data_IF_736840292244
#
_entry.id   IF_736840292244
#
_cell.length_a   1.000
_cell.length_b   1.000
_cell.length_c   1.000
_cell.angle_alpha   90.00
_cell.angle_beta   90.00
_cell.angle_gamma   90.00
#
_symmetry.space_group_name_H-M   'P 1'
#
loop_
_entity.id
_entity.type
_entity.pdbx_description
1 polymer ?
#
# COMPACT_ATOMS: atom_id res chain seq x y z
N UNK A 1 -3.36 -5.07 2.13
CA UNK A 1 -3.64 -6.04 3.06
C UNK A 1 -5.15 -6.34 3.01
N UNK A 2 -5.66 -7.72 2.86
CA UNK A 2 -6.76 -7.74 2.20
C UNK A 2 -7.14 -9.19 2.92
N UNK A 3 -8.11 -8.93 3.81
CA UNK A 3 -8.53 -10.31 4.56
C UNK A 3 -9.42 -11.27 3.57
N UNK A 4 -9.24 -12.61 3.56
CA UNK A 4 -9.73 -13.43 2.29
C UNK A 4 -11.33 -13.60 3.31
N UNK A 5 -11.38 -14.36 4.72
CA UNK A 5 -12.47 -14.45 5.70
C UNK A 5 -12.88 -13.58 6.53
N UNK A 6 -14.18 -13.47 6.86
CA UNK A 6 -14.20 -12.59 8.42
C UNK A 6 -14.45 -13.65 9.19
N UNK A 7 -13.14 -14.28 9.27
CA UNK A 7 -13.03 -15.17 10.74
C UNK A 7 -11.82 -14.68 11.04
N UNK A 8 -11.59 -15.20 12.69
CA UNK A 8 -10.30 -14.88 13.43
C UNK A 8 -9.13 -15.87 12.96
N UNK A 9 -9.52 -16.78 12.47
CA UNK A 9 -8.40 -17.58 11.55
C UNK A 9 -8.58 -17.38 10.01
N UNK A 10 -9.13 -16.22 9.34
CA UNK A 10 -9.29 -15.49 7.80
C UNK A 10 -8.18 -15.44 7.90
N UNK A 11 -7.75 -16.18 6.37
CA UNK A 11 -5.99 -15.68 5.99
C UNK A 11 -5.99 -14.35 5.47
N UNK A 12 -5.17 -13.40 5.82
CA UNK A 12 -4.41 -12.03 5.41
C UNK A 12 -3.52 -12.16 4.52
N UNK A 13 -4.17 -11.51 3.37
CA UNK A 13 -3.24 -11.77 1.98
C UNK A 13 -2.46 -10.52 1.68
N UNK A 14 -1.50 -10.23 1.63
CA UNK A 14 -0.32 -9.32 1.18
C UNK A 14 0.01 -9.56 0.04
N UNK A 15 -0.37 -8.88 -1.48
CA UNK A 15 0.20 -8.44 -2.46
C UNK A 15 1.24 -6.97 -2.66
N UNK A 16 2.09 -7.49 -3.73
CA UNK A 16 2.64 -6.17 -3.47
C UNK A 16 2.80 -5.97 -5.11
N UNK A 17 2.03 -5.70 -5.99
CA UNK A 17 2.16 -5.19 -7.07
C UNK A 17 3.04 -3.48 -7.52
N UNK A 18 3.48 -4.18 -8.80
CA UNK A 18 4.28 -2.72 -9.35
C UNK A 18 3.63 -2.10 -10.06
N UNK A 19 3.43 -0.59 -10.38
CA UNK A 19 2.71 0.07 -11.13
C UNK A 19 3.51 1.41 -12.24
N UNK A 20 3.45 1.12 -13.59
CA UNK A 20 3.89 2.15 -13.87
C UNK A 20 3.23 3.18 -14.15
N UNK A 21 3.96 4.36 -14.10
CA UNK A 21 3.60 5.71 -14.30
C UNK A 21 2.51 6.09 -14.77
N UNK A 22 2.51 5.47 -15.89
CA UNK A 22 1.78 5.65 -17.78
C UNK A 22 0.29 5.09 -17.36
N UNK A 23 0.35 3.76 -16.47
CA UNK A 23 -0.80 3.05 -16.38
C UNK A 23 -2.20 3.99 -15.84
N UNK A 24 -3.67 3.05 -16.48
CA UNK A 24 -4.92 3.80 -16.18
C UNK A 24 -4.99 2.77 -15.68
N UNK A 25 -6.76 3.60 -14.87
CA UNK A 25 -6.96 2.63 -13.94
C UNK A 25 -7.82 1.03 -14.70
N UNK A 26 -7.69 0.58 -15.94
CA UNK A 26 -8.00 -0.60 -15.93
C UNK A 26 -6.58 -1.29 -15.89
N UNK A 27 -5.51 -0.88 -16.11
CA UNK A 27 -4.43 -1.70 -16.03
C UNK A 27 -3.90 -1.86 -14.45
N UNK A 28 -4.00 -0.96 -13.85
CA UNK A 28 -4.28 -1.13 -12.06
C UNK A 28 -4.58 -2.44 -11.64
N UNK A 29 -6.19 -1.98 -12.17
CA UNK A 29 -7.11 -3.18 -11.79
C UNK A 29 -6.90 -4.31 -12.65
N UNK A 30 -6.25 -4.79 -13.71
CA UNK A 30 -5.94 -5.60 -13.97
C UNK A 30 -4.18 -6.04 -13.23
N UNK A 31 -3.32 -5.12 -13.03
CA UNK A 31 -2.15 -5.66 -12.24
C UNK A 31 -2.39 -6.35 -10.90
N UNK A 32 -3.51 -5.61 -10.16
CA UNK A 32 -3.80 -6.20 -9.05
C UNK A 32 -4.28 -7.39 -9.21
N UNK A 33 -5.47 -7.17 -9.75
CA UNK A 33 -6.46 -9.09 -10.47
C UNK A 33 -5.24 -10.07 -10.24
N UNK A 34 -3.99 -9.57 -11.33
CA UNK A 34 -3.25 -10.88 -11.36
C UNK A 34 -2.64 -11.38 -9.88
N UNK A 35 -1.95 -10.35 -9.22
CA UNK A 35 -1.08 -10.38 -8.26
C UNK A 35 -1.82 -10.86 -7.20
N UNK A 36 -3.20 -10.58 -7.15
CA UNK A 36 -4.51 -11.64 -6.10
C UNK A 36 -4.19 -12.65 -6.62
N UNK A 37 -4.59 -13.08 -7.87
CA UNK A 37 -4.62 -14.48 -8.63
C UNK A 37 -3.53 -15.22 -8.27
N UNK A 38 -2.18 -14.96 -8.39
CA UNK A 38 -1.06 -15.07 -8.26
C UNK A 38 -1.04 -15.72 -6.45
N UNK A 39 -1.29 -14.80 -5.71
CA UNK A 39 -1.07 -15.18 -4.24
C UNK A 39 -2.18 -16.45 -3.61
N UNK A 40 -3.47 -16.37 -4.75
CA UNK A 40 -4.20 -17.43 -3.99
C UNK A 40 -3.57 -18.76 -4.32
N UNK A 41 -2.94 -18.94 -5.73
CA UNK A 41 -2.09 -20.13 -6.12
C UNK A 41 -0.77 -20.41 -5.10
N UNK A 42 0.10 -19.10 -4.69
CA UNK A 42 1.17 -19.73 -4.28
C UNK A 42 1.17 -19.76 -3.06
N UNK A 43 -0.02 -20.55 -1.98
CA UNK A 43 -0.20 -20.62 -0.49
C UNK A 43 0.97 -22.39 -0.63
N UNK A 44 1.33 -22.77 -1.72
CA UNK A 44 1.58 -24.42 -1.46
C UNK A 44 3.92 -24.31 -1.52
N UNK A 45 3.80 -23.22 -1.19
CA UNK A 45 5.35 -22.85 -1.20
C UNK A 45 6.29 -22.33 -0.01
N UNK A 46 5.55 -21.16 0.03
CA UNK A 46 5.82 -20.79 1.61
C UNK A 46 5.89 -21.63 2.66
N UNK A 47 5.07 -22.48 3.11
CA UNK A 47 4.58 -23.62 4.24
C UNK A 47 6.35 -24.19 4.27
N UNK A 48 7.25 -24.51 3.66
CA UNK A 48 8.52 -24.56 3.77
C UNK A 48 9.55 -24.03 4.25
N UNK A 49 9.63 -22.44 4.13
CA UNK A 49 10.47 -21.44 4.74
C UNK A 49 10.42 -21.58 6.19
N UNK A 50 8.64 -21.11 6.29
CA UNK A 50 8.48 -20.87 7.55
C UNK A 50 8.72 -22.17 8.69
N UNK A 51 8.84 -23.15 8.25
CA UNK A 51 9.33 -24.09 9.08
C UNK A 51 10.40 -24.51 9.66
N UNK A 52 11.77 -23.65 8.76
CA UNK A 52 13.44 -23.89 8.92
C UNK A 52 13.70 -22.73 9.82
N UNK A 53 12.77 -21.85 9.81
CA UNK A 53 12.58 -20.23 11.10
C UNK A 53 12.32 -20.82 12.11
N UNK A 54 11.15 -21.73 11.83
CA UNK A 54 10.81 -21.89 13.73
C UNK A 54 12.03 -22.86 14.53
N UNK A 55 12.62 -23.28 13.76
CA UNK A 55 13.80 -24.34 13.99
C UNK A 55 14.98 -23.66 14.91
N UNK A 56 15.23 -22.54 14.08
CA UNK A 56 16.25 -21.65 14.99
C UNK A 56 16.19 -21.20 16.29
N UNK A 57 17.42 -21.34 16.71
CA UNK A 57 17.54 -20.44 18.20
C UNK A 57 16.80 -19.18 18.23
N UNK A 58 16.43 -18.27 19.26
CA UNK A 58 15.66 -17.02 19.84
C UNK A 58 17.70 -16.40 19.58
N UNK A 59 18.24 -16.76 19.65
CA UNK A 59 19.51 -15.82 19.53
C UNK A 59 20.01 -15.57 17.91
N UNK A 60 19.84 -16.47 17.76
CA UNK A 60 20.67 -16.52 16.11
C UNK A 60 19.14 -16.08 15.31
N UNK A 61 18.11 -15.78 15.53
CA UNK A 61 17.01 -15.09 14.90
C UNK A 61 17.48 -13.77 14.98
N UNK A 62 17.50 -13.59 16.14
CA UNK A 62 18.05 -11.83 16.86
C UNK A 62 19.30 -11.04 16.12
N UNK A 63 20.02 -12.18 15.47
CA UNK A 63 21.28 -12.28 14.99
C UNK A 63 21.14 -11.90 13.61
N UNK A 64 20.33 -12.29 13.00
CA UNK A 64 19.97 -12.87 11.51
C UNK A 64 18.83 -11.09 11.28
N UNK A 65 17.95 -11.03 12.37
CA UNK A 65 16.86 -9.89 12.11
C UNK A 65 18.21 -8.52 12.34
N UNK A 66 18.77 -8.29 12.67
CA UNK A 66 19.78 -7.32 13.08
C UNK A 66 20.75 -7.27 11.89
N UNK A 67 21.11 -8.57 11.77
CA UNK A 67 22.19 -8.18 10.32
C UNK A 67 21.05 -7.86 8.88
N UNK A 68 20.21 -8.32 9.34
CA UNK A 68 19.32 -7.71 7.89
C UNK A 68 18.67 -6.21 7.95
N UNK A 69 18.66 -5.93 9.11
CA UNK A 69 18.33 -4.01 9.32
C UNK A 69 19.54 -4.05 8.99
N UNK A 70 20.80 -4.21 9.54
CA UNK A 70 22.20 -2.93 9.53
C UNK A 70 21.86 -3.36 7.59
N UNK A 71 22.24 -4.55 6.99
CA UNK A 71 22.05 -4.86 5.61
C UNK A 71 21.29 -3.34 4.64
N UNK A 72 19.79 -3.57 5.07
CA UNK A 72 18.91 -2.66 5.07
C UNK A 72 19.24 -0.94 4.86
N UNK A 73 19.85 -0.50 6.14
CA UNK A 73 19.94 0.76 6.53
C UNK A 73 21.21 1.17 5.65
N UNK A 74 21.76 0.03 5.05
CA UNK A 74 23.25 0.40 3.81
C UNK A 74 22.95 0.01 2.43
N UNK A 75 21.75 -0.35 2.41
CA UNK A 75 21.35 0.03 0.63
C UNK A 75 21.90 -1.99 0.26
N UNK A 76 22.13 -2.80 1.14
CA UNK A 76 22.63 -3.67 0.87
C UNK A 76 22.18 -4.66 1.24
N UNK A 77 20.59 -4.60 1.33
CA UNK A 77 19.49 -5.71 1.54
C UNK A 77 19.26 -6.41 0.01
N UNK A 78 19.74 -8.13 0.46
CA UNK A 78 19.57 -8.90 -0.87
C UNK A 78 17.76 -8.57 -1.59
N UNK A 79 18.01 -8.41 -3.00
CA UNK A 79 16.82 -8.33 -4.03
C UNK A 79 15.63 -9.28 -3.57
N UNK A 80 16.19 -10.42 -3.20
CA UNK A 80 15.01 -11.20 -3.20
C UNK A 80 14.12 -10.98 -1.71
N UNK A 81 14.79 -10.40 -0.70
CA UNK A 81 14.30 -10.31 0.60
C UNK A 81 13.78 -8.75 0.68
N UNK A 82 14.02 -8.30 -0.27
CA UNK A 82 13.61 -6.81 -0.55
C UNK A 82 12.11 -6.90 -1.23
N UNK A 83 12.27 -7.79 -2.25
CA UNK A 83 11.35 -8.28 -2.91
C UNK A 83 9.85 -9.05 -2.27
N UNK A 84 10.48 -10.43 -1.41
CA UNK A 84 9.59 -10.62 -0.57
C UNK A 84 8.99 -10.06 0.80
N UNK A 85 9.41 -8.78 1.26
CA UNK A 85 9.21 -8.17 2.29
C UNK A 85 8.32 -7.37 1.81
N UNK A 86 6.95 -7.04 2.32
CA UNK A 86 5.92 -6.13 2.62
C UNK A 86 6.47 -5.00 2.72
N UNK A 87 7.18 -4.42 3.49
CA UNK A 87 7.68 -3.25 4.05
C UNK A 87 8.56 -2.79 2.86
N UNK A 88 8.95 -2.81 1.88
CA UNK A 88 10.00 -2.72 1.02
C UNK A 88 8.88 -2.02 -0.03
N UNK A 89 8.01 -1.33 0.18
CA UNK A 89 7.04 -0.81 -0.61
C UNK A 89 7.10 1.29 -0.96
N UNK A 90 6.60 1.76 -1.87
CA UNK A 90 6.20 3.23 -1.42
C UNK A 90 5.27 3.48 -0.88
N UNK A 91 3.54 2.50 -1.09
CA UNK A 91 2.70 2.68 -0.06
C UNK A 91 2.13 1.68 0.50
N UNK A 92 1.67 1.89 1.55
CA UNK A 92 0.95 0.43 1.84
C UNK A 92 -0.62 0.78 2.08
N UNK A 93 -1.49 0.35 1.38
CA UNK A 93 -3.01 -0.03 1.51
C UNK A 93 -3.46 -1.21 2.17
N UNK A 94 -4.13 -0.61 3.29
CA UNK A 94 -5.53 -1.67 3.98
C UNK A 94 -6.63 -1.87 3.88
N UNK A 95 -7.44 -2.67 3.47
CA UNK A 95 -9.00 -2.89 3.62
C UNK A 95 -9.37 -2.92 5.08
N UNK A 96 -9.41 -2.21 5.72
CA UNK A 96 -10.58 -2.90 6.54
C UNK A 96 -12.33 -2.68 6.40
N UNK A 97 -12.65 -2.18 5.46
CA UNK A 97 -13.82 -1.99 5.11
C UNK A 97 -14.41 -3.55 4.52
N UNK A 98 -13.99 -4.37 4.08
CA UNK A 98 -14.23 -5.96 3.96
C UNK A 98 -14.69 -6.79 5.51
N UNK A 99 -14.01 -5.89 6.61
CA UNK A 99 -14.27 -5.90 7.68
C UNK A 99 -15.35 -5.62 8.85
N UNK A 100 -15.82 -4.68 8.25
CA UNK A 100 -16.79 -3.43 8.51
C UNK A 100 -16.70 -2.40 9.47
N UNK A 101 -15.32 -2.49 9.58
CA UNK A 101 -15.02 -1.41 10.73
C UNK A 101 -14.42 0.20 9.82
N UNK A 102 -14.51 0.90 10.53
CA UNK A 102 -14.04 2.13 9.90
C UNK A 102 -12.72 2.08 9.90
N UNK A 103 -12.18 3.21 9.35
CA UNK A 103 -10.33 3.16 9.13
C UNK A 103 -9.71 3.78 10.20
N UNK A 104 -8.56 2.83 10.15
CA UNK A 104 -7.49 3.06 12.08
C UNK A 104 -6.40 3.80 11.13
N UNK A 105 -5.59 4.48 12.07
CA UNK A 105 -4.47 4.98 11.86
C UNK A 105 -3.59 3.50 12.10
N UNK A 106 -2.43 3.68 11.11
CA UNK A 106 -1.45 2.51 11.26
C UNK A 106 -0.49 3.31 11.84
N UNK A 107 0.98 2.92 12.36
CA UNK A 107 2.08 3.09 12.62
C UNK A 107 3.07 3.03 11.62
N UNK A 108 3.90 3.67 11.16
CA UNK A 108 4.94 2.99 10.20
C UNK A 108 6.14 2.14 11.12
N UNK A 109 6.49 1.56 9.90
CA UNK A 109 7.85 0.16 10.37
C UNK A 109 9.11 1.19 9.95
N UNK A 110 9.95 0.98 11.05
CA UNK A 110 11.39 1.36 11.21
C UNK A 110 12.10 0.37 10.44
N UNK A 111 11.83 -0.40 9.84
CA UNK A 111 12.13 -1.50 8.86
C UNK A 111 11.73 -1.64 7.45
N UNK A 112 12.28 -1.81 6.10
CA UNK A 112 12.09 -1.27 4.57
C UNK A 112 11.77 0.10 4.46
N UNK A 113 11.26 0.41 3.22
CA UNK A 113 11.08 1.89 3.17
C UNK A 113 9.62 2.36 2.42
N UNK A 114 8.84 1.48 3.72
CA UNK A 114 7.22 2.34 3.52
C UNK A 114 7.26 3.43 4.19
N UNK A 115 7.10 4.10 3.86
CA UNK A 115 7.15 5.95 4.28
C UNK A 115 5.60 6.17 4.40
N UNK A 116 4.51 5.50 4.01
CA UNK A 116 3.32 5.61 3.75
C UNK A 116 1.78 5.04 3.57
N UNK A 117 1.64 4.83 5.00
CA UNK A 117 0.23 4.09 5.28
C UNK A 117 -1.03 4.70 5.08
N UNK A 118 -1.53 3.49 4.25
CA UNK A 118 -3.39 3.69 3.95
C UNK A 118 -4.35 3.26 4.51
N UNK A 119 -5.17 3.62 5.26
CA UNK A 119 -6.14 2.47 5.56
C UNK A 119 -7.46 2.94 5.28
N UNK A 120 -8.05 2.69 4.30
CA UNK A 120 -9.47 2.80 4.16
C UNK A 120 -10.33 1.43 4.91
N UNK A 121 -11.59 2.24 5.20
CA UNK A 121 -12.73 1.56 5.94
C UNK A 121 -14.04 1.50 5.37
N UNK A 122 -14.61 0.79 6.20
CA UNK A 122 -16.27 0.32 5.20
C UNK A 122 -16.83 1.70 5.33
N UNK A 123 -17.73 1.26 4.05
CA UNK A 123 -18.30 2.12 3.26
C UNK A 123 -20.10 2.54 4.17
N UNK A 124 -19.98 3.58 4.35
CA UNK A 124 -20.94 4.27 5.12
C UNK A 124 -21.92 5.20 4.03
N UNK A 125 -23.41 5.26 5.12
CA UNK A 125 -24.37 6.17 4.51
C UNK A 125 -24.34 7.40 5.18
N UNK A 126 -24.18 8.37 4.53
CA UNK A 126 -24.31 9.97 5.65
C UNK A 126 -25.57 11.01 4.78
N UNK A 127 -26.56 10.79 5.49
CA UNK A 127 -27.29 11.86 5.22
C UNK A 127 -26.82 13.27 4.95
N UNK A 128 -26.78 14.05 3.79
CA UNK A 128 -26.24 15.29 3.80
C UNK A 128 -27.44 15.80 3.21
N UNK A 129 -27.49 17.12 3.77
CA UNK A 129 -28.32 18.20 3.09
C UNK A 129 -27.79 19.22 2.06
N UNK A 130 -28.32 19.07 0.83
CA UNK A 130 -27.99 19.62 -0.14
C UNK A 130 -28.09 21.51 0.18
N UNK A 131 -27.28 22.34 -0.78
CA UNK A 131 -27.52 23.85 -0.93
C UNK A 131 -29.19 24.05 -0.99
N UNK A 132 -29.54 23.58 -1.50
CA UNK A 132 -31.59 23.70 -2.03
C UNK A 132 -32.12 23.12 -0.70
N UNK A 133 -31.75 22.64 0.13
CA UNK A 133 -32.24 21.72 1.68
C UNK A 133 -32.69 20.37 1.42
N UNK A 134 -33.21 20.06 -0.06
CA UNK A 134 -33.07 18.40 -0.23
C UNK A 134 -31.99 17.47 1.20
N UNK A 135 -32.86 16.37 1.09
CA UNK A 135 -32.64 16.01 1.57
C UNK A 135 -31.45 14.68 0.73
N UNK A 136 -30.17 14.46 0.94
CA UNK A 136 -29.23 13.73 -0.33
C UNK A 136 -28.68 12.40 0.54
N UNK A 137 -28.51 11.11 0.41
CA UNK A 137 -27.61 10.59 1.06
C UNK A 137 -26.16 9.99 0.12
N UNK A 138 -25.32 10.67 0.73
CA UNK A 138 -24.01 10.58 0.08
C UNK A 138 -23.81 9.07 0.28
N UNK A 139 -22.60 8.47 -0.55
CA UNK A 139 -22.30 7.41 0.30
C UNK A 139 -20.44 7.57 0.26
N UNK A 140 -20.25 7.65 1.54
CA UNK A 140 -18.54 7.62 1.87
C UNK A 140 -17.88 6.76 2.19
N UNK A 141 -16.46 6.89 1.76
CA UNK A 141 -15.63 5.67 2.19
C UNK A 141 -14.54 6.10 3.32
N UNK A 142 -14.33 5.78 4.21
CA UNK A 142 -13.04 6.89 5.11
C UNK A 142 -11.71 6.27 4.88
N UNK A 143 -11.06 7.30 4.92
CA UNK A 143 -9.69 7.12 4.44
C UNK A 143 -8.91 7.38 5.56
N UNK A 144 -7.81 7.38 6.53
CA UNK A 144 -6.60 7.37 7.03
C UNK A 144 -5.10 7.46 6.85
N UNK A 145 -4.39 8.45 6.47
CA UNK A 145 -3.31 8.45 6.28
C UNK A 145 -2.50 8.59 7.42
N UNK A 146 -1.25 7.95 7.57
CA UNK A 146 0.16 8.27 8.27
C UNK A 146 1.06 8.25 7.09
N UNK A 147 1.41 9.46 6.99
CA UNK A 147 3.29 9.65 6.50
C UNK A 147 4.11 10.21 7.28
N UNK A 148 5.59 9.95 6.68
CA UNK A 148 6.65 9.84 6.96
C UNK A 148 7.02 11.79 7.23
N UNK A 149 7.33 12.22 8.50
CA UNK A 149 7.40 13.50 8.39
C UNK A 149 8.41 13.96 7.99
N UNK A 150 9.53 13.06 7.84
CA UNK A 150 11.32 13.05 7.24
C UNK A 150 10.73 13.17 5.64
N UNK A 151 10.33 13.07 4.93
CA UNK A 151 10.21 12.82 3.50
C UNK A 151 8.90 13.86 3.40
N UNK A 152 7.74 14.38 3.95
CA UNK A 152 6.49 14.86 3.52
C UNK A 152 6.07 16.30 4.82
N UNK A 153 6.73 17.09 4.34
CA UNK A 153 6.39 18.58 5.15
C UNK A 153 5.17 18.66 4.85
N UNK A 154 4.42 19.72 5.87
CA UNK A 154 2.66 20.00 5.70
C UNK A 154 2.35 20.93 4.51
N UNK A 155 3.08 21.34 3.91
CA UNK A 155 3.11 21.79 2.44
C UNK A 155 2.80 21.15 1.40
N UNK A 156 3.56 20.07 1.27
CA UNK A 156 3.43 18.90 0.67
C UNK A 156 2.65 18.05 0.43
N UNK A 157 2.41 17.67 2.00
CA UNK A 157 1.17 16.87 2.87
C UNK A 157 -0.21 17.50 1.60
N UNK A 158 -0.11 18.70 2.09
CA UNK A 158 -1.39 19.47 1.69
C UNK A 158 -1.84 19.43 0.04
N UNK A 159 -0.91 19.45 -0.40
CA UNK A 159 -0.73 19.77 -2.15
C UNK A 159 -1.21 18.74 -2.99
N UNK A 160 -0.55 17.25 -2.18
CA UNK A 160 -1.05 16.13 -2.27
C UNK A 160 -2.62 15.68 -2.74
N UNK A 161 -2.94 15.93 -0.93
CA UNK A 161 -4.21 15.32 -0.34
C UNK A 161 -5.20 16.49 -1.32
N UNK A 162 -4.68 17.88 -1.84
CA UNK A 162 -5.76 18.79 -2.72
C UNK A 162 -5.74 17.96 -4.11
N UNK A 163 -4.56 17.34 -4.54
CA UNK A 163 -4.42 16.43 -5.73
C UNK A 163 -5.16 15.04 -5.89
N UNK A 164 -5.26 14.46 -4.81
CA UNK A 164 -5.75 12.85 -4.43
C UNK A 164 -7.66 13.45 -4.47
N UNK A 165 -7.76 14.41 -3.69
CA UNK A 165 -8.71 14.47 -3.76
C UNK A 165 -9.95 15.09 -5.23
N UNK A 166 -9.18 15.98 -6.17
CA UNK A 166 -9.49 16.33 -7.10
C UNK A 166 -9.65 15.30 -8.17
N UNK A 167 -8.74 14.16 -8.12
CA UNK A 167 -8.57 13.01 -8.54
C UNK A 167 -9.90 12.01 -8.26
N UNK A 168 -10.22 12.10 -7.33
CA UNK A 168 -11.55 10.82 -6.57
C UNK A 168 -12.57 11.78 -6.90
N UNK A 169 -12.65 13.22 -7.34
CA UNK A 169 -13.68 13.97 -7.77
C UNK A 169 -14.48 13.74 -8.78
N UNK A 170 -13.35 13.65 -9.79
CA UNK A 170 -13.13 13.78 -10.93
C UNK A 170 -12.40 12.57 -11.94
N UNK A 171 -12.85 11.30 -11.51
CA UNK A 171 -11.86 9.60 -12.09
C UNK A 171 -11.70 9.75 -13.47
N UNK A 172 -12.73 10.37 -14.32
CA UNK A 172 -12.56 10.23 -15.59
C UNK A 172 -11.26 10.48 -16.18
N UNK A 173 -10.26 11.02 -15.36
CA UNK A 173 -8.95 11.36 -15.42
C UNK A 173 -7.62 10.32 -15.37
N UNK A 174 -8.27 9.40 -15.07
CA UNK A 174 -7.83 7.91 -14.71
C UNK A 174 -7.69 6.86 -16.07
N UNK A 175 -9.29 7.12 -16.41
CA UNK A 175 -9.30 6.55 -18.01
C UNK A 175 -8.00 6.37 -19.28
N UNK A 176 -7.54 7.41 -18.82
CA UNK A 176 -6.46 7.96 -20.62
C UNK A 176 -5.11 8.01 -19.59
N UNK A 177 -3.98 7.24 -20.42
CA UNK A 177 -2.37 7.69 -19.67
C UNK A 177 -2.61 9.35 -19.23
N UNK A 178 -1.42 9.77 -18.49
CA UNK A 178 -1.75 11.02 -18.16
C UNK A 178 -0.81 11.97 -19.42
N UNK A 179 -0.91 12.98 -19.53
CA UNK A 179 -0.57 14.09 -20.57
C UNK A 179 1.25 13.56 -20.40
N UNK A 180 1.56 13.67 -18.97
CA UNK A 180 3.30 14.02 -18.95
C UNK A 180 2.98 13.09 -17.40
N UNK A 181 4.55 12.61 -17.12
CA UNK A 181 4.60 12.23 -16.01
C UNK A 181 5.90 13.32 -15.06
N UNK A 182 5.38 13.73 -13.97
CA UNK A 182 6.55 14.33 -13.12
C UNK A 182 7.19 12.96 -12.57
N UNK A 183 8.80 13.41 -12.93
CA UNK A 183 9.54 12.44 -11.98
C UNK A 183 10.10 13.46 -10.90
N UNK A 184 10.24 13.30 -9.35
CA UNK A 184 10.62 13.63 -8.48
C UNK A 184 12.21 14.38 -8.27
N UNK A 185 12.61 15.33 -8.48
CA UNK A 185 13.81 15.61 -8.62
C UNK A 185 14.69 14.76 -7.69
N UNK A 186 14.60 14.40 -6.82
CA UNK A 186 14.73 13.96 -5.92
C UNK A 186 15.46 12.38 -6.13
N UNK A 187 14.80 12.31 -6.86
CA UNK A 187 15.02 10.06 -7.62
C UNK A 187 16.30 10.39 -8.22
N UNK A 188 16.99 10.40 -8.01
CA UNK A 188 18.78 10.34 -8.77
C UNK A 188 19.37 9.24 -9.61
N UNK A 189 18.12 8.53 -9.62
CA UNK A 189 18.22 7.18 -11.05
C UNK A 189 17.13 7.79 -12.36
N UNK A 190 17.38 7.16 -13.11
CA UNK A 190 16.21 7.66 -14.66
C UNK A 190 14.78 6.42 -14.37
N UNK A 191 13.92 6.57 -14.86
CA UNK A 191 13.07 5.46 -14.48
C UNK A 191 13.50 3.93 -15.27
N UNK A 192 12.50 2.95 -14.69
CA UNK A 192 12.93 1.40 -15.34
C UNK A 192 12.06 1.54 -17.05
N UNK A 193 11.42 2.11 -17.05
CA UNK A 193 10.55 2.10 -18.29
C UNK A 193 11.29 3.12 -19.55
N UNK A 194 12.39 4.00 -19.05
CA UNK A 194 13.05 4.51 -19.71
C UNK A 194 14.28 3.83 -20.29
N UNK A 195 15.21 3.00 -20.11
CA UNK A 195 15.81 2.23 -20.52
C UNK A 195 15.30 1.20 -21.56
#
# INVERSE_FOLDING_TARGET
MIKRSISEHGEETLIKPEFEPTDTLADVVERVKCKLDESINEHNDSDKTSRLFKKLPSFLMRFVATLLRVLDDLGKLPKFINNASPWHCSMFLTNLGSLGIGPIYHHLYEFGTCSIFVAMGNKTRVHTVSETGSREITRTIGLKFVTDERICDGYYYASSMKLLRHILLAPECLLTPPEQVYVDDGVGKPRIDQE
#
